data_IF_130778528149
#
_entry.id   IF_130778528149
#
_cell.length_a   1.000
_cell.length_b   1.000
_cell.length_c   1.000
_cell.angle_alpha   90.00
_cell.angle_beta   90.00
_cell.angle_gamma   90.00
#
_symmetry.space_group_name_H-M   'P 1'
#
loop_
_entity.id
_entity.type
_entity.pdbx_description
1 polymer ?
#
# COMPACT_ATOMS: atom_id res chain seq x y z
N UNK A 1 -24.61 -13.10 -19.15
CA UNK A 1 -24.61 -14.28 -19.45
C UNK A 1 -23.15 -14.33 -18.01
N UNK A 2 -23.54 -13.94 -16.90
CA UNK A 2 -22.86 -13.96 -16.01
C UNK A 2 -21.26 -14.80 -15.86
N UNK A 3 -20.42 -14.26 -15.37
CA UNK A 3 -19.23 -14.99 -14.93
C UNK A 3 -18.70 -16.27 -14.18
N UNK A 4 -19.97 -16.83 -13.32
CA UNK A 4 -20.21 -17.58 -13.06
C UNK A 4 -20.13 -18.93 -13.56
N UNK A 5 -21.03 -18.98 -15.10
CA UNK A 5 -21.14 -20.10 -15.95
C UNK A 5 -19.69 -20.23 -16.73
N UNK A 6 -18.54 -19.75 -16.59
CA UNK A 6 -17.45 -19.95 -16.98
C UNK A 6 -16.15 -20.74 -16.10
N UNK A 7 -16.44 -21.14 -14.77
CA UNK A 7 -15.74 -21.29 -13.70
C UNK A 7 -16.27 -22.72 -13.67
N UNK A 8 -17.33 -23.07 -14.21
CA UNK A 8 -17.85 -24.67 -14.05
C UNK A 8 -17.45 -25.12 -15.08
N UNK A 9 -16.75 -24.45 -15.89
CA UNK A 9 -15.95 -25.47 -17.52
C UNK A 9 -14.88 -26.10 -17.04
N UNK A 10 -13.79 -25.31 -16.00
CA UNK A 10 -12.20 -25.58 -16.03
C UNK A 10 -11.98 -26.62 -15.28
N UNK A 11 -10.99 -27.31 -15.87
CA UNK A 11 -10.77 -28.60 -15.43
C UNK A 11 -9.88 -28.04 -13.41
N UNK A 12 -9.74 -29.28 -12.63
CA UNK A 12 -10.04 -28.90 -11.27
C UNK A 12 -8.25 -28.12 -11.18
N UNK A 13 -7.40 -27.32 -10.21
CA UNK A 13 -6.46 -26.94 -9.89
C UNK A 13 -5.65 -28.36 -9.28
N UNK A 14 -4.75 -28.68 -10.46
CA UNK A 14 -3.33 -29.50 -10.03
C UNK A 14 -2.96 -29.25 -8.42
N UNK A 15 -2.59 -30.47 -7.82
CA UNK A 15 -1.89 -30.07 -6.62
C UNK A 15 -0.80 -30.45 -7.08
N UNK A 16 0.63 -30.13 -6.16
CA UNK A 16 1.66 -30.58 -6.26
C UNK A 16 2.94 -29.68 -6.77
N UNK A 17 3.77 -30.12 -7.70
CA UNK A 17 4.87 -29.32 -8.33
C UNK A 17 4.65 -28.17 -9.14
N UNK A 18 3.41 -27.89 -9.50
CA UNK A 18 2.93 -26.71 -10.02
C UNK A 18 2.35 -25.83 -9.08
N UNK A 19 1.88 -26.13 -7.82
CA UNK A 19 1.42 -25.07 -6.98
C UNK A 19 2.60 -25.05 -6.36
N UNK A 20 3.68 -25.53 -5.83
CA UNK A 20 4.64 -25.05 -5.33
C UNK A 20 5.53 -23.92 -6.40
N UNK A 21 5.79 -23.85 -7.65
CA UNK A 21 6.10 -23.44 -8.01
C UNK A 21 5.69 -22.00 -8.36
N UNK A 22 4.51 -22.03 -8.42
CA UNK A 22 3.28 -21.21 -8.33
C UNK A 22 4.01 -20.33 -7.00
N UNK A 23 3.88 -20.73 -6.09
CA UNK A 23 4.14 -20.24 -4.50
C UNK A 23 5.14 -19.41 -4.37
N UNK A 24 6.28 -19.82 -4.77
CA UNK A 24 7.58 -19.69 -4.93
C UNK A 24 7.56 -18.25 -5.78
N UNK A 25 6.68 -18.29 -6.88
CA UNK A 25 7.43 -17.23 -7.99
C UNK A 25 5.94 -16.04 -7.14
N UNK A 26 5.16 -16.62 -6.61
CA UNK A 26 4.03 -15.53 -5.69
C UNK A 26 5.37 -14.77 -4.49
N UNK A 27 5.88 -15.73 -4.07
CA UNK A 27 7.04 -15.17 -3.27
C UNK A 27 8.02 -14.20 -3.38
N UNK A 28 8.69 -14.64 -4.57
CA UNK A 28 9.22 -13.53 -4.95
C UNK A 28 8.78 -12.39 -5.47
N UNK A 29 7.76 -11.80 -6.42
CA UNK A 29 7.38 -11.22 -6.74
C UNK A 29 6.61 -10.59 -4.98
N UNK A 30 6.35 -11.19 -3.84
CA UNK A 30 5.78 -9.74 -2.90
C UNK A 30 6.91 -9.43 -2.06
N UNK A 31 8.40 -10.09 -2.66
CA UNK A 31 9.33 -9.15 -2.04
C UNK A 31 9.05 -7.67 -2.57
N UNK A 32 8.76 -7.41 -3.56
CA UNK A 32 8.23 -5.73 -3.55
C UNK A 32 7.46 -5.59 -3.15
N UNK A 33 6.35 -6.07 -2.20
CA UNK A 33 6.11 -5.47 -0.81
C UNK A 33 6.56 -5.12 0.20
N UNK A 34 7.84 -6.13 0.46
CA UNK A 34 8.57 -6.50 1.45
C UNK A 34 9.83 -5.10 1.46
N UNK A 35 9.70 -5.13 0.46
CA UNK A 35 11.16 -3.79 -0.31
C UNK A 35 10.63 -2.44 0.41
N UNK A 36 8.99 -2.26 -0.07
CA UNK A 36 7.85 -1.13 0.43
C UNK A 36 8.05 -0.88 2.16
N UNK A 37 7.73 -2.20 2.68
CA UNK A 37 8.00 -2.06 3.90
C UNK A 37 8.44 -2.20 4.65
N UNK A 38 10.36 -2.49 4.06
CA UNK A 38 11.47 -2.40 4.78
C UNK A 38 11.42 -0.58 4.93
N UNK A 39 11.89 0.11 3.69
CA UNK A 39 11.91 1.29 3.55
C UNK A 39 11.05 2.51 3.99
N UNK A 40 10.18 1.96 4.61
CA UNK A 40 9.36 2.68 5.11
C UNK A 40 9.44 2.62 6.89
N UNK A 41 9.70 1.25 7.46
CA UNK A 41 10.44 1.23 8.41
C UNK A 41 11.58 1.79 8.71
N UNK A 42 12.70 1.26 7.98
CA UNK A 42 14.40 1.87 8.29
C UNK A 42 14.16 3.55 8.80
N UNK A 43 13.14 4.23 7.54
CA UNK A 43 13.44 6.09 7.79
C UNK A 43 12.99 6.20 9.53
N UNK A 44 12.12 5.43 9.84
CA UNK A 44 11.89 5.79 11.52
C UNK A 44 13.29 5.68 12.53
N UNK A 45 13.97 4.58 12.28
CA UNK A 45 15.41 4.51 12.94
C UNK A 45 16.23 4.98 12.85
N UNK A 46 16.40 5.83 11.84
CA UNK A 46 17.92 6.16 10.70
C UNK A 46 17.67 7.82 10.71
N UNK A 47 15.87 8.20 10.91
CA UNK A 47 15.63 9.49 11.09
C UNK A 47 16.41 10.34 11.83
N UNK A 48 16.98 9.94 13.15
CA UNK A 48 17.02 10.56 14.14
C UNK A 48 18.90 10.96 14.11
N UNK A 49 19.68 9.55 14.34
CA UNK A 49 21.00 9.69 13.78
C UNK A 49 21.49 10.62 12.80
N UNK A 50 20.67 10.20 11.48
CA UNK A 50 20.55 11.12 10.45
C UNK A 50 21.03 12.28 10.47
N UNK A 51 19.88 13.05 11.23
CA UNK A 51 19.16 14.17 11.44
C UNK A 51 21.05 15.03 11.89
N UNK A 52 21.47 14.06 13.02
CA UNK A 52 21.88 14.44 13.90
C UNK A 52 23.14 14.97 13.05
N UNK A 53 23.81 13.92 11.96
CA UNK A 53 25.06 13.82 11.16
C UNK A 53 25.01 14.99 10.24
N UNK A 54 23.82 15.46 9.19
CA UNK A 54 23.48 16.03 8.64
C UNK A 54 23.03 17.44 8.61
N UNK A 55 22.86 17.42 9.96
CA UNK A 55 22.56 19.06 10.52
C UNK A 55 20.68 19.52 9.92
N UNK A 56 20.32 18.11 9.92
CA UNK A 56 18.68 18.44 9.44
C UNK A 56 17.36 19.32 10.69
N UNK A 57 16.76 20.19 9.97
CA UNK A 57 16.17 20.76 10.60
C UNK A 57 14.59 20.13 10.50
N UNK A 58 13.82 20.12 10.78
CA UNK A 58 12.11 19.91 10.82
C UNK A 58 11.92 19.73 9.42
N UNK A 59 11.91 20.64 8.60
CA UNK A 59 11.59 20.89 7.51
C UNK A 59 12.46 19.90 6.34
N UNK A 60 13.98 19.91 6.94
CA UNK A 60 14.79 18.70 6.09
C UNK A 60 14.28 17.10 6.13
N UNK A 61 13.44 17.14 7.33
CA UNK A 61 13.20 15.86 7.90
C UNK A 61 12.11 15.20 7.01
N UNK A 62 11.13 16.42 6.58
CA UNK A 62 9.53 16.37 5.95
C UNK A 62 10.05 15.97 4.64
N UNK A 63 10.93 16.37 3.94
CA UNK A 63 11.67 16.82 2.86
C UNK A 63 12.26 15.07 2.41
N UNK A 64 13.22 14.89 3.43
CA UNK A 64 14.06 13.05 3.15
C UNK A 64 12.39 11.92 3.35
N UNK A 65 11.47 12.57 4.14
CA UNK A 65 10.50 11.29 4.49
C UNK A 65 9.44 11.68 3.05
N UNK A 66 9.00 12.88 2.79
CA UNK A 66 8.24 12.64 2.07
C UNK A 66 8.46 12.53 0.66
N UNK A 67 9.68 13.16 0.17
CA UNK A 67 10.20 12.69 -1.17
C UNK A 67 9.80 11.15 -1.35
N UNK A 68 10.30 10.35 -1.15
CA UNK A 68 9.30 8.76 -1.13
C UNK A 68 7.99 8.68 -1.87
N UNK A 69 7.02 9.68 -1.11
CA UNK A 69 5.99 9.27 -1.12
C UNK A 69 5.50 10.02 -2.51
N UNK A 70 5.96 11.27 -2.75
CA UNK A 70 5.87 12.40 -3.91
C UNK A 70 6.33 11.93 -4.95
N UNK A 71 7.50 10.50 -5.04
CA UNK A 71 8.08 9.97 -6.23
C UNK A 71 6.95 8.89 -6.65
N UNK A 72 6.50 8.07 -5.48
CA UNK A 72 5.74 7.38 -5.18
C UNK A 72 4.53 7.22 -6.16
N UNK A 73 3.73 8.52 -5.69
CA UNK A 73 2.81 8.62 -6.71
C UNK A 73 2.96 8.48 -8.19
N UNK A 74 4.20 9.16 -8.63
CA UNK A 74 4.71 9.77 -10.14
C UNK A 74 4.82 7.86 -10.67
N UNK A 75 5.35 7.09 -9.90
CA UNK A 75 6.10 5.66 -9.98
C UNK A 75 5.35 5.12 -10.38
N UNK A 76 3.51 4.91 -9.47
CA UNK A 76 2.42 4.54 -9.61
C UNK A 76 1.80 4.58 -10.86
N UNK A 77 1.47 6.04 -11.05
CA UNK A 77 0.88 6.49 -12.88
C UNK A 77 1.52 6.18 -14.02
N UNK A 78 3.43 6.14 -14.19
CA UNK A 78 3.96 5.23 -15.26
C UNK A 78 3.88 4.37 -15.05
N UNK A 79 4.40 3.50 -14.46
CA UNK A 79 4.82 1.99 -14.42
C UNK A 79 3.89 1.40 -14.80
N UNK A 80 2.22 1.31 -14.87
CA UNK A 80 1.35 1.02 -15.46
C UNK A 80 1.48 0.19 -17.16
N UNK A 81 1.97 1.52 -17.77
CA UNK A 81 2.34 2.07 -18.86
C UNK A 81 3.24 1.65 -19.39
N UNK A 82 4.06 1.51 -18.67
CA UNK A 82 5.76 0.83 -18.72
C UNK A 82 5.72 -0.36 -18.96
N UNK A 83 4.77 -0.98 -17.62
CA UNK A 83 4.56 -2.50 -17.91
C UNK A 83 4.03 -3.21 -19.11
N UNK A 84 2.94 -2.63 -19.75
CA UNK A 84 1.81 -2.55 -20.55
C UNK A 84 2.89 -2.74 -21.74
N UNK A 85 3.93 -2.09 -21.89
CA UNK A 85 4.68 -2.14 -23.31
C UNK A 85 5.88 -3.31 -23.10
N UNK A 86 6.65 -3.06 -22.15
CA UNK A 86 7.50 -3.65 -21.47
C UNK A 86 7.53 -4.84 -20.97
N UNK A 87 6.36 -5.27 -20.59
CA UNK A 87 6.15 -7.19 -19.69
C UNK A 87 6.00 -6.72 -18.44
N UNK A 88 5.38 -7.18 -17.24
CA UNK A 88 5.20 -7.29 -16.32
C UNK A 88 6.64 -7.87 -15.40
N UNK A 89 7.60 -8.74 -15.65
CA UNK A 89 8.51 -9.28 -15.22
C UNK A 89 9.96 -8.18 -15.52
N UNK A 90 9.73 -7.82 -16.59
CA UNK A 90 10.69 -6.24 -17.49
C UNK A 90 10.54 -5.73 -16.19
N UNK A 91 9.50 -5.19 -16.05
CA UNK A 91 9.42 -4.03 -15.55
C UNK A 91 9.62 -3.77 -13.82
N UNK A 92 9.47 -4.49 -12.93
CA UNK A 92 9.88 -5.54 -11.65
C UNK A 92 11.35 -5.31 -11.73
N UNK A 93 12.29 -6.22 -12.59
CA UNK A 93 13.55 -6.27 -12.95
C UNK A 93 14.19 -4.70 -12.94
N UNK A 94 13.55 -3.71 -13.42
CA UNK A 94 13.74 -2.74 -13.73
C UNK A 94 13.68 -2.26 -12.48
N UNK A 95 12.33 -1.95 -12.09
CA UNK A 95 12.46 -1.57 -10.72
C UNK A 95 13.21 -1.79 -9.43
N UNK A 96 13.66 -2.93 -9.43
CA UNK A 96 14.37 -3.48 -8.25
C UNK A 96 16.35 -3.09 -8.56
N UNK A 97 16.12 -2.83 -9.36
CA UNK A 97 17.30 -2.17 -10.00
C UNK A 97 17.81 -0.71 -9.84
N UNK A 98 16.20 0.24 -9.79
CA UNK A 98 16.46 1.63 -9.19
C UNK A 98 16.33 1.57 -8.08
N UNK A 99 16.14 0.81 -7.43
CA UNK A 99 15.35 0.60 -5.80
C UNK A 99 16.80 0.50 -4.96
N UNK A 100 17.77 -0.90 -5.64
CA UNK A 100 18.99 -0.39 -5.12
C UNK A 100 20.03 0.54 -5.29
N UNK A 101 20.07 1.02 -6.66
CA UNK A 101 20.65 2.00 -6.96
C UNK A 101 20.71 3.55 -6.15
N UNK A 102 18.77 3.07 -5.78
CA UNK A 102 18.49 4.75 -5.17
C UNK A 102 19.02 4.44 -2.94
N UNK A 103 18.94 2.83 -3.34
CA UNK A 103 19.31 2.34 -1.36
C UNK A 103 21.01 2.93 -1.72
N UNK A 104 21.58 2.22 -2.27
CA UNK A 104 23.19 2.88 -2.32
C UNK A 104 23.28 4.76 -2.45
N UNK A 105 22.33 5.03 -3.13
CA UNK A 105 22.60 6.50 -2.62
C UNK A 105 22.54 7.10 -1.76
N UNK A 106 21.66 6.43 -0.59
CA UNK A 106 20.74 6.71 0.69
C UNK A 106 21.99 6.63 1.68
N UNK A 107 22.86 5.01 1.12
CA UNK A 107 24.03 4.97 1.87
C UNK A 107 25.18 5.37 1.79
N UNK A 108 25.43 5.93 0.92
CA UNK A 108 26.71 6.97 1.06
C UNK A 108 26.22 8.65 0.48
N UNK A 109 25.08 8.96 0.80
CA UNK A 109 24.63 10.48 1.15
C UNK A 109 25.72 11.23 1.49
N UNK A 110 26.25 12.17 0.85
CA UNK A 110 27.61 12.59 1.89
C UNK A 110 26.56 14.11 2.38
N UNK A 111 25.36 14.25 1.72
CA UNK A 111 24.36 16.01 2.38
C UNK A 111 22.82 15.46 1.90
N UNK A 112 22.20 16.11 2.44
CA UNK A 112 20.93 16.03 2.17
C UNK A 112 20.31 16.14 0.96
N UNK A 113 20.81 16.59 -0.20
CA UNK A 113 20.11 16.78 -1.57
C UNK A 113 20.45 15.32 -1.95
N UNK A 114 21.44 14.72 -1.97
CA UNK A 114 22.07 13.37 -2.23
C UNK A 114 20.69 11.99 -1.50
N UNK A 115 20.78 13.02 -0.52
CA UNK A 115 19.51 11.50 0.17
C UNK A 115 18.19 11.91 -0.37
N UNK A 116 17.93 13.06 -0.47
CA UNK A 116 16.64 13.52 -1.21
C UNK A 116 16.74 12.75 -2.48
N UNK A 117 17.39 12.85 -3.32
CA UNK A 117 17.44 12.03 -4.61
C UNK A 117 17.72 10.51 -4.13
N UNK A 118 18.30 10.09 -3.56
CA UNK A 118 18.32 8.36 -3.30
C UNK A 118 16.71 8.34 -2.68
N UNK A 119 15.95 8.91 -1.99
CA UNK A 119 14.37 8.86 -1.13
C UNK A 119 13.43 8.66 -2.92
N UNK A 120 14.04 9.68 -3.74
CA UNK A 120 13.23 9.98 -4.81
C UNK A 120 13.44 8.81 -6.03
N UNK A 121 14.43 7.89 -5.67
CA UNK A 121 14.68 6.93 -6.62
C UNK A 121 13.61 5.45 -5.96
N UNK A 122 14.06 5.40 -4.55
CA UNK A 122 13.41 4.38 -4.03
C UNK A 122 11.99 4.26 -3.78
N UNK A 123 11.34 5.94 -3.96
CA UNK A 123 9.89 6.43 -4.21
C UNK A 123 9.49 6.01 -5.80
N UNK A 124 9.88 5.93 -6.51
CA UNK A 124 9.85 6.19 -8.26
C UNK A 124 9.56 3.97 -8.24
N UNK A 125 10.33 3.70 -7.68
CA UNK A 125 10.74 1.95 -7.52
C UNK A 125 9.40 1.36 -6.55
N UNK A 126 9.52 2.37 -5.23
CA UNK A 126 8.00 1.70 -4.64
C UNK A 126 6.95 1.55 -5.45
N UNK A 127 6.52 3.14 -5.61
CA UNK A 127 5.38 3.68 -6.58
C UNK A 127 4.86 2.50 -7.56
N UNK A 128 6.03 2.51 -8.60
CA UNK A 128 6.30 1.34 -10.05
C UNK A 128 5.33 -0.23 -9.35
N UNK A 129 6.22 -0.67 -8.21
CA UNK A 129 6.02 -1.71 -7.67
C UNK A 129 4.57 -1.80 -7.09
N UNK A 130 4.39 -1.40 -6.32
CA UNK A 130 2.94 -1.47 -5.98
C UNK A 130 1.87 -1.21 -6.90
N UNK A 131 2.11 -0.93 -8.14
CA UNK A 131 1.27 -1.13 -9.64
C UNK A 131 1.13 -2.07 -10.19
N UNK A 132 2.66 -2.56 -10.17
CA UNK A 132 2.54 -3.65 -11.58
C UNK A 132 2.52 -5.31 -10.24
N UNK A 133 3.00 -4.91 -9.06
CA UNK A 133 3.60 -6.63 -8.53
C UNK A 133 1.62 -7.23 -8.65
N UNK A 134 1.05 -6.29 -7.65
CA UNK A 134 -0.08 -7.10 -7.51
C UNK A 134 -1.12 -7.44 -8.94
N UNK A 135 -0.53 -6.72 -10.41
CA UNK A 135 -1.35 -7.02 -11.53
C UNK A 135 -0.58 -8.10 -12.37
N UNK A 136 0.63 -8.56 -11.91
CA UNK A 136 1.69 -9.56 -12.30
C UNK A 136 1.14 -11.18 -11.37
N UNK A 137 0.63 -10.52 -10.09
CA UNK A 137 0.26 -12.12 -9.32
C UNK A 137 -0.88 -12.38 -9.72
N UNK A 138 -1.93 -11.35 -10.09
CA UNK A 138 -3.19 -11.39 -10.29
C UNK A 138 -3.26 -12.27 -11.94
N UNK A 139 -2.14 -12.20 -12.87
CA UNK A 139 -2.28 -12.59 -14.06
C UNK A 139 -1.32 -13.97 -13.96
N UNK A 140 -0.71 -14.21 -12.60
CA UNK A 140 -0.35 -15.85 -12.68
C UNK A 140 -1.22 -16.23 -11.97
N UNK A 141 -2.50 -15.80 -10.87
CA UNK A 141 -2.86 -16.84 -10.12
C UNK A 141 -4.58 -17.41 -10.55
N UNK A 142 -4.40 -18.45 -10.02
CA UNK A 142 -5.52 -19.55 -10.77
C UNK A 142 -6.89 -18.38 -10.20
N UNK A 143 -7.88 -18.25 -10.90
CA UNK A 143 -9.23 -17.42 -10.09
C UNK A 143 -9.35 -17.77 -8.97
N UNK A 144 -8.76 -19.12 -8.49
CA UNK A 144 -9.71 -19.96 -7.14
C UNK A 144 -9.06 -19.43 -6.42
N UNK A 145 -7.59 -18.89 -6.00
CA UNK A 145 -6.69 -18.51 -5.07
C UNK A 145 -6.07 -16.75 -5.47
N UNK A 146 -6.62 -15.94 -6.83
CA UNK A 146 -6.01 -15.08 -6.79
C UNK A 146 -6.34 -13.61 -5.78
N UNK A 147 -7.73 -13.66 -4.75
CA UNK A 147 -7.52 -12.76 -3.94
C UNK A 147 -6.75 -13.19 -2.34
N UNK A 148 -6.30 -14.28 -2.60
CA UNK A 148 -4.94 -14.75 -1.62
C UNK A 148 -3.50 -14.24 -1.49
N UNK A 149 -3.39 -14.47 -3.24
CA UNK A 149 -1.88 -14.20 -3.45
C UNK A 149 -2.14 -12.65 -3.46
N UNK A 150 -2.98 -11.57 -3.78
CA UNK A 150 -2.75 -10.31 -3.27
C UNK A 150 -3.15 -10.16 -2.13
N UNK A 151 -3.57 -10.91 -1.10
CA UNK A 151 -3.34 -10.34 0.09
C UNK A 151 -2.06 -10.74 0.57
N UNK A 152 -0.86 -11.40 0.03
CA UNK A 152 0.31 -11.96 0.48
C UNK A 152 1.05 -10.78 0.38
N UNK A 153 0.75 -9.61 -0.62
CA UNK A 153 1.99 -8.72 -1.24
C UNK A 153 1.61 -7.34 0.33
N UNK A 154 0.23 -7.80 0.70
CA UNK A 154 0.20 -6.62 1.94
C UNK A 154 0.61 -7.03 3.19
N UNK A 155 0.87 -8.34 3.24
CA UNK A 155 0.93 -8.95 4.43
C UNK A 155 2.91 -8.79 4.79
N UNK A 156 3.35 -9.16 3.20
CA UNK A 156 4.81 -8.43 3.23
C UNK A 156 5.20 -7.32 3.34
N UNK A 157 4.67 -6.13 3.07
CA UNK A 157 4.68 -4.53 3.05
C UNK A 157 4.77 -4.79 4.91
N UNK A 158 3.38 -4.88 5.69
CA UNK A 158 3.74 -4.51 6.82
C UNK A 158 4.59 -5.55 7.54
N UNK A 159 4.76 -6.65 6.86
CA UNK A 159 6.31 -7.80 7.52
C UNK A 159 7.61 -6.96 7.67
N UNK A 160 7.56 -6.27 6.17
CA UNK A 160 9.02 -5.54 6.17
C UNK A 160 9.06 -4.34 6.95
N UNK A 161 8.19 -3.41 7.03
CA UNK A 161 8.21 -2.91 8.04
C UNK A 161 8.61 -3.26 9.88
N UNK A 162 8.10 -4.00 10.08
CA UNK A 162 8.10 -4.91 11.75
C UNK A 162 9.62 -5.41 11.57
N UNK A 163 9.74 -6.19 9.85
CA UNK A 163 11.17 -6.36 10.17
C UNK A 163 12.71 -5.00 10.09
N UNK A 164 12.19 -3.98 9.89
CA UNK A 164 13.08 -2.11 9.76
C UNK A 164 12.79 -2.12 10.98
N UNK A 165 11.54 -2.00 12.13
CA UNK A 165 12.09 -1.63 13.43
C UNK A 165 12.87 -2.73 14.41
N UNK A 166 12.28 -4.26 13.78
CA UNK A 166 13.25 -5.17 14.91
C UNK A 166 14.66 -4.75 14.25
N UNK A 167 15.54 -4.18 12.97
CA UNK A 167 16.37 -4.06 12.79
C UNK A 167 17.20 -3.21 13.02
N UNK A 168 16.29 -1.64 13.22
CA UNK A 168 16.66 -0.57 13.78
C UNK A 168 17.30 -0.48 14.91
N UNK A 169 15.68 -1.37 16.07
CA UNK A 169 16.49 -1.86 17.55
C UNK A 169 17.56 -2.07 17.49
N UNK A 170 18.03 -3.47 16.79
CA UNK A 170 19.61 -3.93 17.09
C UNK A 170 20.44 -3.13 16.54
N UNK A 171 20.38 -2.40 15.60
CA UNK A 171 21.32 -2.06 15.15
C UNK A 171 21.87 -0.41 16.27
N UNK A 172 20.87 0.09 16.38
CA UNK A 172 20.00 1.06 16.45
C UNK A 172 21.11 1.13 18.67
N UNK A 173 20.69 0.18 19.25
CA UNK A 173 21.32 -0.36 20.51
C UNK A 173 22.15 -0.85 20.28
N UNK A 174 22.78 -1.47 20.07
CA UNK A 174 24.26 -2.38 19.52
C UNK A 174 25.22 -1.14 19.01
N UNK A 175 24.92 -0.74 18.47
CA UNK A 175 26.06 0.63 17.48
C UNK A 175 25.58 1.93 17.52
N UNK A 176 24.54 2.22 18.18
CA UNK A 176 23.74 3.51 18.16
C UNK A 176 25.19 4.95 18.64
N UNK A 177 25.92 4.41 19.05
CA UNK A 177 27.18 5.60 19.35
C UNK A 177 28.18 5.67 18.34
N UNK A 178 28.09 5.11 17.03
CA UNK A 178 29.09 5.11 15.42
C UNK A 178 28.35 6.07 14.87
N UNK A 179 29.35 7.01 14.58
CA UNK A 179 29.41 8.09 13.42
C UNK A 179 28.33 6.95 12.20
N UNK A 180 27.47 7.65 11.63
CA UNK A 180 27.00 6.93 10.29
C UNK A 180 26.17 5.40 10.45
N UNK A 181 26.00 5.04 11.54
CA UNK A 181 25.33 3.52 11.89
C UNK A 181 23.79 3.92 10.97
N UNK A 182 23.36 5.12 10.61
CA UNK A 182 21.87 4.93 9.80
C UNK A 182 22.20 4.70 8.56
N UNK A 183 23.22 4.44 8.11
CA UNK A 183 23.70 3.94 6.75
C UNK A 183 23.47 2.26 6.63
N UNK A 184 24.39 1.85 8.16
CA UNK A 184 23.98 0.33 7.95
C UNK A 184 22.56 -0.06 8.06
N UNK A 185 21.45 0.27 8.50
CA UNK A 185 19.76 0.40 8.24
C UNK A 185 19.51 0.62 7.08
N UNK A 186 19.72 1.59 6.08
CA UNK A 186 19.96 1.71 4.43
C UNK A 186 20.72 0.50 3.83
N UNK A 187 21.97 0.23 4.29
CA UNK A 187 22.70 -0.91 3.44
C UNK A 187 21.43 -2.29 3.44
N UNK A 188 21.14 -2.37 4.60
CA UNK A 188 20.23 -3.70 4.76
C UNK A 188 18.96 -3.61 3.75
N UNK A 189 18.49 -2.46 3.24
CA UNK A 189 17.41 -2.23 2.34
C UNK A 189 17.82 -2.98 0.87
N UNK A 190 19.08 -3.08 0.57
CA UNK A 190 19.43 -3.73 -0.42
C UNK A 190 19.50 -5.16 -0.76
N UNK A 191 19.52 -5.59 0.36
CA UNK A 191 18.98 -7.32 0.30
C UNK A 191 17.66 -7.95 -0.31
N UNK A 192 17.14 -7.22 0.07
CA UNK A 192 15.95 -7.84 -0.46
C UNK A 192 15.46 -7.38 -2.10
N UNK A 193 16.09 -5.74 -1.87
CA UNK A 193 16.51 -5.54 -3.57
C UNK A 193 17.18 -6.84 -4.44
N UNK A 194 18.63 -6.86 -4.05
CA UNK A 194 19.29 -8.30 -4.62
C UNK A 194 18.26 -9.64 -4.60
N UNK A 195 17.61 -9.79 -3.42
CA UNK A 195 16.55 -11.16 -3.37
C UNK A 195 14.85 -11.10 -4.86
N UNK A 196 15.03 -9.66 -4.98
CA UNK A 196 13.53 -9.68 -5.42
C UNK A 196 14.15 -9.42 -7.14
N UNK A 197 15.73 -8.94 -7.66
CA UNK A 197 16.18 -9.02 -8.97
C UNK A 197 16.93 -10.21 -9.16
N UNK A 198 17.26 -10.99 -8.41
CA UNK A 198 17.99 -12.01 -8.71
C UNK A 198 16.64 -13.43 -8.52
N UNK A 199 15.69 -13.23 -7.79
CA UNK A 199 14.62 -14.02 -8.10
C UNK A 199 13.66 -13.80 -9.43
N UNK A 200 13.74 -12.29 -9.45
CA UNK A 200 13.09 -12.66 -11.23
C UNK A 200 13.61 -12.59 -12.28
N UNK A 201 14.98 -13.07 -12.40
CA UNK A 201 15.69 -13.56 -13.40
C UNK A 201 15.03 -14.83 -13.77
N UNK A 202 14.63 -16.03 -12.60
CA UNK A 202 14.17 -16.99 -12.88
C UNK A 202 12.63 -16.79 -13.05
N UNK A 203 12.31 -15.80 -12.87
CA UNK A 203 10.34 -16.26 -12.45
C UNK A 203 10.06 -16.12 -14.36
N UNK A 204 9.23 -16.48 -14.94
CA UNK A 204 8.23 -16.55 -16.63
C UNK A 204 7.99 -14.68 -16.45
N UNK A 205 7.36 -14.34 -17.90
CA UNK A 205 6.67 -13.28 -18.25
C UNK A 205 5.33 -13.99 -17.34
N UNK A 206 4.51 -12.73 -17.84
CA UNK A 206 2.88 -12.90 -17.41
C UNK A 206 2.04 -13.65 -18.64
N UNK A 207 1.59 -14.59 -18.36
CA UNK A 207 0.94 -15.19 -19.39
C UNK A 207 -0.02 -14.35 -20.59
N UNK A 208 -0.75 -13.46 -20.05
CA UNK A 208 -1.47 -12.31 -20.32
C UNK A 208 -0.96 -11.44 -21.14
N UNK A 209 0.03 -11.36 -20.53
CA UNK A 209 1.29 -10.16 -21.50
C UNK A 209 1.37 -10.72 -22.39
N UNK A 210 1.80 -11.97 -22.38
CA UNK A 210 2.70 -12.88 -23.66
C UNK A 210 1.81 -12.73 -25.22
N UNK A 211 -0.25 -13.24 -24.73
CA UNK A 211 -0.82 -13.43 -25.35
C UNK A 211 -0.95 -12.23 -25.95
N UNK A 212 -1.19 -10.94 -25.47
CA UNK A 212 -1.44 -9.34 -26.17
C UNK A 212 -0.06 -8.85 -26.86
N UNK A 213 0.72 -9.56 -26.84
CA UNK A 213 1.89 -9.26 -27.41
C UNK A 213 1.84 -10.16 -28.54
N UNK A 214 1.02 -11.44 -29.26
CA UNK A 214 1.15 -11.97 -29.85
C UNK A 214 1.91 -13.73 -29.62
N UNK A 215 2.77 -13.65 -28.64
CA UNK A 215 3.34 -14.57 -28.43
C UNK A 215 2.37 -16.18 -27.28
N UNK A 216 2.11 -16.76 -27.80
CA UNK A 216 1.04 -17.77 -27.90
C UNK A 216 1.50 -18.58 -27.13
N UNK A 217 2.68 -19.35 -28.03
CA UNK A 217 3.63 -20.68 -27.52
C UNK A 217 4.23 -20.41 -26.50
N UNK A 218 4.77 -19.29 -26.34
CA UNK A 218 5.30 -18.60 -24.78
C UNK A 218 4.40 -19.06 -23.50
N UNK A 219 3.10 -18.49 -23.92
CA UNK A 219 2.43 -17.74 -23.08
C UNK A 219 1.79 -19.50 -22.20
N UNK A 220 1.56 -20.07 -23.53
CA UNK A 220 0.92 -21.95 -22.86
C UNK A 220 2.27 -22.35 -22.22
N UNK A 221 3.42 -22.68 -22.76
CA UNK A 221 4.81 -22.99 -21.96
C UNK A 221 4.67 -22.50 -21.00
N UNK A 222 4.39 -21.26 -20.16
CA UNK A 222 4.08 -20.49 -18.67
C UNK A 222 3.24 -21.20 -18.16
N UNK A 223 2.26 -21.29 -18.88
CA UNK A 223 0.95 -21.66 -17.96
C UNK A 223 1.21 -23.32 -17.77
N UNK A 224 1.98 -24.33 -18.74
CA UNK A 224 2.05 -25.70 -18.47
C UNK A 224 2.93 -25.76 -17.38
N UNK A 225 3.49 -24.66 -17.11
CA UNK A 225 4.75 -24.75 -15.69
C UNK A 225 4.00 -24.33 -14.23
N UNK A 226 3.12 -23.91 -14.20
CA UNK A 226 1.86 -23.31 -13.00
C UNK A 226 0.95 -23.78 -13.13
N UNK A 227 0.38 -25.00 -14.12
CA UNK A 227 -1.17 -25.68 -14.26
C UNK A 227 -0.91 -27.12 -14.95
N UNK A 228 -1.42 -27.77 -14.64
CA UNK A 228 -1.61 -29.27 -15.60
C UNK A 228 -1.91 -28.90 -17.02
N UNK A 229 -2.02 -29.42 -17.95
CA UNK A 229 -1.73 -29.24 -19.35
C UNK A 229 -3.19 -28.84 -19.93
N UNK A 230 -4.49 -29.79 -19.59
CA UNK A 230 -5.56 -29.46 -19.78
C UNK A 230 -6.00 -27.99 -19.28
N UNK A 231 -5.88 -27.89 -17.99
CA UNK A 231 -6.16 -26.86 -17.41
C UNK A 231 -5.83 -25.11 -17.96
N UNK A 232 -4.30 -25.62 -18.41
CA UNK A 232 -3.17 -24.25 -19.57
C UNK A 232 -4.02 -24.29 -19.97
N UNK A 233 -4.17 -25.04 -21.17
CA UNK A 233 -5.07 -25.03 -22.93
C UNK A 233 -6.31 -24.27 -22.62
N UNK A 234 -7.27 -24.61 -21.44
CA UNK A 234 -8.23 -24.06 -21.14
C UNK A 234 -8.50 -22.73 -20.81
N UNK A 235 -7.39 -22.44 -19.78
CA UNK A 235 -7.11 -21.03 -19.33
C UNK A 235 -6.78 -20.06 -20.52
N UNK A 236 -5.77 -20.40 -21.54
CA UNK A 236 -5.23 -20.15 -22.41
C UNK A 236 -6.35 -19.27 -24.00
N UNK A 237 -7.18 -20.58 -23.83
CA UNK A 237 -8.14 -20.05 -24.97
C UNK A 237 -9.58 -19.11 -23.61
N UNK A 238 -9.25 -19.11 -22.66
CA UNK A 238 -10.22 -18.43 -22.28
C UNK A 238 -9.75 -16.86 -22.21
N UNK A 239 -8.61 -16.71 -21.80
CA UNK A 239 -7.69 -15.68 -21.82
C UNK A 239 -7.86 -14.57 -23.33
N UNK A 240 -7.87 -15.85 -24.64
CA UNK A 240 -8.02 -15.37 -25.74
C UNK A 240 -9.18 -14.76 -26.43
N UNK A 241 -10.53 -15.48 -25.28
CA UNK A 241 -11.45 -14.69 -26.02
C UNK A 241 -11.96 -13.83 -25.11
N UNK A 242 -11.18 -13.71 -24.18
CA UNK A 242 -11.39 -12.26 -23.62
C UNK A 242 -11.16 -10.81 -23.92
N UNK A 243 -9.79 -11.21 -24.60
CA UNK A 243 -8.90 -10.19 -25.25
C UNK A 243 -8.86 -9.61 -26.49
N UNK A 244 -9.63 -10.92 -26.83
CA UNK A 244 -10.81 -10.35 -28.86
C UNK A 244 -12.09 -9.83 -28.27
N UNK A 245 -12.46 -9.94 -26.99
CA UNK A 245 -13.67 -9.45 -26.54
C UNK A 245 -13.40 -7.64 -26.02
N UNK A 246 -12.62 -7.78 -25.66
CA UNK A 246 -12.03 -6.11 -25.16
C UNK A 246 -11.76 -5.33 -26.62
N UNK A 247 -10.89 -6.15 -26.94
CA UNK A 247 -10.63 -5.37 -28.90
C UNK A 247 -11.96 -4.72 -29.14
N UNK A 248 -12.52 -5.77 -29.83
CA UNK A 248 -14.33 -5.59 -30.31
C UNK A 248 -15.01 -4.24 -29.27
N UNK A 249 -14.98 -4.43 -28.04
CA UNK A 249 -15.46 -3.38 -26.87
C UNK A 249 -14.84 -1.96 -27.65
N UNK A 250 -13.33 -1.92 -27.52
CA UNK A 250 -12.39 -0.81 -27.56
C UNK A 250 -12.70 -0.47 -28.76
N UNK A 251 -13.18 -0.59 -30.32
CA UNK A 251 -13.40 -0.80 -31.80
C UNK A 251 -14.71 -0.03 -32.08
N UNK A 252 -14.92 -0.43 -31.05
CA UNK A 252 -16.98 0.09 -30.96
C UNK A 252 -17.10 1.65 -30.24
N UNK A 253 -16.14 1.21 -29.42
CA UNK A 253 -16.58 2.37 -28.02
C UNK A 253 -15.86 4.06 -29.01
N UNK A 254 -14.31 3.54 -29.72
CA UNK A 254 -14.00 5.02 -30.65
C UNK A 254 -14.91 5.46 -31.32
N UNK A 255 -15.87 4.73 -31.69
CA UNK A 255 -17.22 5.31 -32.55
C UNK A 255 -17.98 6.24 -31.64
N UNK A 256 -18.22 6.09 -30.48
CA UNK A 256 -19.14 6.87 -30.02
C UNK A 256 -18.42 7.50 -28.18
N UNK A 257 -19.07 8.82 -28.60
CA UNK A 257 -18.64 9.96 -27.19
C UNK A 257 -17.71 10.01 -26.73
N UNK A 258 -16.91 11.08 -26.75
CA UNK A 258 -16.10 11.38 -25.69
C UNK A 258 -16.95 11.25 -24.32
N UNK A 259 -16.18 10.75 -23.24
CA UNK A 259 -16.89 10.84 -22.10
C UNK A 259 -17.10 12.48 -21.53
N UNK A 260 -18.27 12.68 -21.79
CA UNK A 260 -18.06 14.20 -21.51
C UNK A 260 -18.38 13.85 -19.79
N UNK A 261 -17.40 14.60 -19.01
CA UNK A 261 -17.11 14.77 -17.49
C UNK A 261 -18.86 14.46 -16.99
N UNK A 262 -19.64 13.50 -16.99
CA UNK A 262 -20.85 13.35 -16.26
C UNK A 262 -20.98 13.30 -15.07
N UNK A 263 -21.51 13.78 -14.52
CA UNK A 263 -21.74 14.42 -13.01
C UNK A 263 -21.53 13.36 -11.97
N UNK A 264 -21.98 12.32 -12.36
CA UNK A 264 -21.93 10.50 -11.84
C UNK A 264 -20.34 10.23 -11.70
N UNK A 265 -19.64 10.56 -12.87
CA UNK A 265 -18.23 10.35 -12.86
C UNK A 265 -17.55 11.05 -11.93
N UNK A 266 -17.68 12.43 -11.66
CA UNK A 266 -16.86 13.21 -10.34
C UNK A 266 -17.29 13.03 -9.18
N UNK A 267 -18.50 12.70 -9.07
CA UNK A 267 -19.43 12.05 -7.80
C UNK A 267 -18.39 10.66 -7.25
N UNK A 268 -18.29 9.74 -8.39
CA UNK A 268 -16.98 8.64 -7.75
C UNK A 268 -15.84 8.87 -7.69
N UNK A 269 -15.71 9.44 -8.30
CA UNK A 269 -14.11 9.90 -8.58
C UNK A 269 -13.95 10.53 -6.86
N UNK A 270 -14.49 11.81 -6.99
CA UNK A 270 -14.15 12.23 -5.38
C UNK A 270 -14.34 11.41 -3.87
N UNK A 271 -14.97 10.38 -4.21
CA UNK A 271 -15.78 9.04 -3.28
C UNK A 271 -14.04 8.38 -3.53
N UNK A 272 -13.62 8.14 -4.44
CA UNK A 272 -12.35 7.04 -4.80
C UNK A 272 -11.10 8.14 -4.09
N UNK A 273 -11.10 9.33 -4.23
CA UNK A 273 -9.87 10.43 -3.89
C UNK A 273 -10.28 9.98 -2.11
N UNK A 274 -11.50 10.52 -1.96
CA UNK A 274 -11.81 10.72 -0.54
C UNK A 274 -10.83 9.40 0.05
N UNK A 275 -11.45 8.33 -0.31
CA UNK A 275 -10.99 6.82 0.04
C UNK A 275 -9.85 6.81 0.40
N UNK A 276 -8.39 6.83 -0.85
CA UNK A 276 -7.28 7.23 -1.14
C UNK A 276 -6.62 7.57 0.00
N UNK A 277 -6.67 9.46 -0.03
CA UNK A 277 -6.33 10.17 0.34
C UNK A 277 -6.50 10.44 2.33
N UNK A 278 -7.93 9.90 2.37
CA UNK A 278 -8.59 9.50 3.96
C UNK A 278 -7.46 8.69 4.53
N UNK A 279 -7.34 7.66 3.45
CA UNK A 279 -6.61 6.68 4.59
C UNK A 279 -5.21 7.59 5.07
N UNK A 280 -4.60 8.63 4.05
CA UNK A 280 -3.45 8.77 4.79
C UNK A 280 -3.55 9.55 5.81
N UNK A 281 -4.59 10.57 5.97
CA UNK A 281 -5.03 11.67 6.86
C UNK A 281 -5.49 10.50 8.27
N UNK A 282 -5.32 9.60 8.19
CA UNK A 282 -5.49 8.77 9.65
C UNK A 282 -4.07 8.97 10.53
N UNK A 283 -3.26 9.31 9.95
CA UNK A 283 -1.90 9.41 10.94
C UNK A 283 -1.15 8.57 11.08
N UNK A 284 -1.16 7.43 10.57
CA UNK A 284 -0.70 6.04 10.52
C UNK A 284 0.76 6.53 9.80
N UNK A 285 1.07 6.81 9.02
CA UNK A 285 2.50 7.26 8.28
C UNK A 285 3.31 7.77 9.37
N UNK A 286 2.53 9.13 9.99
CA UNK A 286 3.09 9.75 11.27
C UNK A 286 3.56 9.13 12.46
N UNK A 287 2.89 7.81 12.36
CA UNK A 287 3.85 6.66 13.51
C UNK A 287 4.67 5.85 12.81
N UNK A 288 4.05 5.69 11.44
CA UNK A 288 5.36 4.78 10.69
C UNK A 288 6.23 5.29 10.30
N UNK A 289 6.37 6.31 10.25
CA UNK A 289 7.44 7.09 9.74
C UNK A 289 8.65 7.94 10.97
N UNK A 290 7.53 8.17 12.08
CA UNK A 290 8.35 9.29 12.64
C UNK A 290 7.94 8.44 14.66
N UNK A 291 7.85 7.45 14.20
CA UNK A 291 7.36 6.68 15.85
C UNK A 291 8.11 6.90 16.92
N UNK A 292 9.36 6.78 16.66
CA UNK A 292 10.43 6.66 17.54
C UNK A 292 10.69 8.62 18.10
N UNK A 293 10.26 9.58 17.08
CA UNK A 293 10.13 10.72 17.85
C UNK A 293 8.55 10.93 18.25
N UNK A 294 7.89 10.10 18.07
CA UNK A 294 6.42 10.07 18.84
C UNK A 294 6.74 10.03 20.49
N UNK A 295 7.84 8.26 20.00
CA UNK A 295 7.87 7.88 21.73
C UNK A 295 8.69 8.46 22.32
N UNK A 296 9.44 9.33 21.92
CA UNK A 296 10.81 10.55 22.77
C UNK A 296 9.65 11.32 23.45
N UNK A 297 9.08 12.43 22.47
CA UNK A 297 7.95 13.09 22.70
C UNK A 297 7.43 12.36 24.20
N UNK A 298 6.66 11.63 23.79
CA UNK A 298 5.79 10.33 25.21
C UNK A 298 6.68 10.28 26.24
N UNK A 299 8.06 10.52 26.22
CA UNK A 299 8.90 10.56 27.35
C UNK A 299 9.81 9.56 27.50
N UNK A 300 9.99 8.39 26.14
CA UNK A 300 11.05 7.11 26.27
C UNK A 300 11.85 7.60 26.03
N UNK A 301 13.32 6.97 26.08
CA UNK A 301 14.74 7.40 26.00
C UNK A 301 15.21 6.82 24.79
N UNK A 302 15.93 6.91 23.72
CA UNK A 302 16.32 7.11 22.76
C UNK A 302 16.21 5.33 22.20
N UNK A 303 16.86 4.43 23.12
CA UNK A 303 17.02 3.94 23.18
C UNK A 303 15.74 2.43 23.56
N UNK A 304 14.85 2.88 24.42
CA UNK A 304 14.01 2.51 24.79
C UNK A 304 12.40 3.00 23.54
N UNK A 305 12.87 3.69 22.74
CA UNK A 305 11.87 3.58 21.89
C UNK A 305 12.00 3.07 20.59
N UNK A 306 13.26 3.17 20.59
CA UNK A 306 13.96 1.50 19.81
C UNK A 306 13.03 0.73 20.22
N UNK A 307 13.43 0.45 21.01
CA UNK A 307 12.69 -1.12 21.57
C UNK A 307 10.86 -0.99 21.05
N UNK A 308 10.37 -0.02 21.86
CA UNK A 308 8.86 0.31 21.89
C UNK A 308 8.32 0.15 20.70
N UNK A 309 9.24 0.96 19.92
CA UNK A 309 8.48 0.97 18.25
C UNK A 309 8.30 -0.69 17.47
N UNK A 310 9.19 -1.76 17.93
CA UNK A 310 8.67 -3.08 17.42
C UNK A 310 7.00 -3.09 17.88
N UNK A 311 5.94 -2.20 19.29
CA UNK A 311 5.14 -3.48 18.76
C UNK A 311 3.96 -2.49 17.65
N UNK A 312 3.91 -1.14 17.94
CA UNK A 312 3.16 -0.49 16.58
C UNK A 312 3.19 -1.67 15.00
N UNK A 313 5.23 -2.06 14.78
CA UNK A 313 5.40 -2.95 13.66
C UNK A 313 3.93 -4.34 14.01
N UNK A 314 4.43 -4.68 14.95
CA UNK A 314 3.54 -6.36 15.24
C UNK A 314 2.89 -5.91 15.43
N UNK A 315 1.63 -4.97 16.01
CA UNK A 315 0.15 -5.21 16.00
C UNK A 315 -0.47 -4.44 14.46
N UNK A 316 0.39 -4.17 13.71
CA UNK A 316 0.46 -3.93 12.39
C UNK A 316 0.11 -4.94 11.44
N UNK A 317 1.08 -6.18 11.65
CA UNK A 317 1.13 -7.18 11.08
C UNK A 317 -0.15 -8.19 11.72
N UNK A 318 -0.85 -8.20 12.87
CA UNK A 318 -1.68 -8.77 13.50
C UNK A 318 -3.10 -8.39 13.06
N UNK A 319 -2.69 -7.32 12.63
CA UNK A 319 -3.99 -6.29 12.60
C UNK A 319 -4.31 -6.81 10.76
N UNK A 320 -3.55 -6.59 9.91
CA UNK A 320 -3.69 -6.66 8.61
C UNK A 320 -4.14 -8.43 8.51
N UNK A 321 -3.63 -9.41 9.21
CA UNK A 321 -4.18 -10.46 8.98
C UNK A 321 -5.51 -10.65 9.30
N UNK A 322 -6.13 -9.89 10.44
CA UNK A 322 -7.32 -9.69 11.12
C UNK A 322 -8.54 -9.29 9.75
N UNK A 323 -7.53 -7.96 9.41
CA UNK A 323 -8.35 -7.35 8.06
C UNK A 323 -8.73 -8.45 7.15
N UNK A 324 -7.40 -9.72 6.72
CA UNK A 324 -8.02 -9.78 5.00
C UNK A 324 -9.26 -11.07 5.75
N UNK A 325 -9.52 -11.34 7.24
CA UNK A 325 -10.15 -12.50 7.67
C UNK A 325 -11.83 -12.20 8.15
N UNK A 326 -11.88 -10.55 8.11
CA UNK A 326 -13.03 -9.52 8.36
C UNK A 326 -13.27 -9.20 6.64
N UNK A 327 -12.40 -8.79 5.89
CA UNK A 327 -13.05 -8.53 4.91
C UNK A 327 -14.07 -9.34 4.01
N UNK A 328 -14.26 -11.02 4.42
CA UNK A 328 -15.51 -11.75 3.78
C UNK A 328 -16.11 -11.57 4.58
N UNK A 329 -16.56 -11.24 6.06
CA UNK A 329 -18.05 -10.93 6.82
C UNK A 329 -17.75 -10.04 7.02
N UNK A 330 -18.22 -8.59 7.23
CA UNK A 330 -17.91 -7.44 7.22
C UNK A 330 -18.68 -6.83 6.11
N UNK A 331 -19.54 -5.77 6.10
CA UNK A 331 -19.99 -4.55 5.00
C UNK A 331 -18.34 -3.94 5.42
N UNK A 332 -18.20 -3.56 3.84
CA UNK A 332 -17.31 -2.38 3.50
C UNK A 332 -17.40 -0.94 3.89
N UNK A 333 -18.97 -0.95 4.39
CA UNK A 333 -18.77 0.80 4.56
C UNK A 333 -18.57 0.69 6.23
N UNK A 334 -19.19 -0.53 7.07
CA UNK A 334 -18.92 -0.61 8.12
C UNK A 334 -17.82 -0.37 8.32
N UNK A 335 -16.57 -1.44 7.72
CA UNK A 335 -15.15 -1.25 8.70
C UNK A 335 -14.74 0.02 8.30
N UNK A 336 -15.20 0.61 7.20
CA UNK A 336 -14.16 1.77 6.86
C UNK A 336 -15.15 3.00 7.95
N UNK A 337 -16.15 3.24 8.48
CA UNK A 337 -16.46 3.74 9.65
C UNK A 337 -16.42 3.57 10.67
N UNK A 338 -16.58 2.01 11.03
CA UNK A 338 -15.72 2.01 12.72
C UNK A 338 -14.01 2.15 12.29
N UNK A 339 -13.47 1.94 11.56
CA UNK A 339 -12.15 2.64 11.14
C UNK A 339 -11.87 3.60 11.71
N UNK A 340 -12.18 4.17 10.93
CA UNK A 340 -12.15 6.33 11.32
C UNK A 340 -12.82 6.60 12.62
N UNK A 341 -14.07 6.02 13.28
CA UNK A 341 -14.36 6.08 14.33
C UNK A 341 -13.24 5.62 15.63
N UNK A 342 -13.20 4.73 15.46
CA UNK A 342 -11.90 4.52 16.10
C UNK A 342 -10.93 4.77 16.14
N UNK A 343 -10.20 5.08 15.02
CA UNK A 343 -8.89 5.63 15.03
C UNK A 343 -9.70 7.16 15.46
N UNK A 344 -10.08 7.83 15.12
CA UNK A 344 -10.58 9.11 15.77
C UNK A 344 -10.73 9.21 17.96
N UNK A 345 -11.06 7.95 18.50
CA UNK A 345 -11.46 7.65 19.41
C UNK A 345 -9.95 7.47 19.91
N UNK A 346 -9.20 6.84 19.55
CA UNK A 346 -7.76 6.14 20.22
C UNK A 346 -6.85 7.92 20.44
N UNK A 347 -6.82 8.94 19.28
CA UNK A 347 -6.26 9.91 18.97
C UNK A 347 -6.90 10.93 20.33
N UNK A 348 -8.13 11.46 20.13
CA UNK A 348 -8.73 12.18 21.53
C UNK A 348 -7.90 11.33 22.78
N UNK A 349 -7.91 9.88 23.16
CA UNK A 349 -7.09 9.47 24.47
C UNK A 349 -6.23 9.78 24.42
N UNK A 350 -5.03 9.83 23.13
CA UNK A 350 -3.83 9.90 23.45
C UNK A 350 -3.52 11.43 23.10
N UNK A 351 -4.24 12.61 23.21
CA UNK A 351 -4.55 13.61 23.79
C UNK A 351 -4.33 14.08 24.49
N UNK A 352 -5.41 13.30 25.15
CA UNK A 352 -5.92 13.67 26.81
C UNK A 352 -4.76 12.88 27.76
N UNK A 353 -4.35 11.78 27.35
CA UNK A 353 -3.21 11.51 28.20
C UNK A 353 -1.99 12.17 28.17
N UNK A 354 -1.24 12.37 27.31
CA UNK A 354 -0.09 13.30 26.53
C UNK A 354 -0.88 15.17 27.21
N UNK A 355 -2.17 15.39 27.92
CA UNK A 355 -2.33 16.41 28.77
C UNK A 355 -2.68 16.29 29.72
N UNK A 356 -3.13 15.24 30.04
CA UNK A 356 -3.50 15.19 31.73
C UNK A 356 -2.13 14.48 32.26
N UNK A 357 -1.74 13.66 31.87
CA UNK A 357 -0.60 13.07 32.65
C UNK A 357 1.03 13.68 32.24
N UNK A 358 1.63 14.73 34.13
CA UNK A 358 2.85 14.94 33.61
C UNK A 358 3.53 14.25 33.18
N UNK A 359 4.60 14.93 32.42
CA UNK A 359 6.06 14.68 31.75
C UNK A 359 6.92 14.03 32.87
N UNK A 360 6.92 13.54 34.10
CA UNK A 360 7.62 13.09 35.33
C UNK A 360 6.97 11.74 35.38
N UNK A 361 5.84 11.39 35.43
CA UNK A 361 5.13 10.43 35.60
C UNK A 361 5.88 9.43 34.29
N UNK A 362 6.51 8.48 35.48
CA UNK A 362 7.07 6.91 34.90
C UNK A 362 5.75 6.00 33.90
N UNK A 363 4.52 6.17 34.44
CA UNK A 363 3.73 5.42 33.72
C UNK A 363 3.02 6.22 32.04
N UNK A 364 3.26 7.39 31.91
CA UNK A 364 3.04 7.86 31.02
C UNK A 364 3.71 7.20 29.48
N UNK A 365 4.70 7.68 29.05
CA UNK A 365 5.37 6.87 28.11
C UNK A 365 4.61 5.82 27.85
N UNK A 366 4.51 4.69 28.59
CA UNK A 366 3.58 3.61 28.71
C UNK A 366 2.32 3.21 27.91
N UNK A 367 1.43 4.31 28.96
CA UNK A 367 -0.05 4.49 28.42
C UNK A 367 -0.25 5.36 27.23
N UNK A 368 0.67 6.10 26.45
CA UNK A 368 0.60 6.23 25.48
C UNK A 368 1.12 5.37 24.17
N UNK A 369 2.46 4.51 24.67
CA UNK A 369 2.41 3.39 23.94
C UNK A 369 1.43 2.34 23.41
N UNK A 370 0.66 2.19 24.50
CA UNK A 370 -0.93 1.12 24.56
C UNK A 370 -1.63 1.78 23.45
N UNK A 371 -2.18 3.29 23.68
CA UNK A 371 -2.76 4.08 22.91
C UNK A 371 -2.75 3.91 21.75
N UNK A 372 -1.39 4.21 21.33
CA UNK A 372 -0.26 4.29 19.94
C UNK A 372 -0.70 2.82 19.22
N UNK A 373 -0.64 1.74 20.21
CA UNK A 373 -0.62 0.47 19.52
C UNK A 373 -1.71 0.03 19.38
N UNK A 374 -3.41 0.49 20.13
CA UNK A 374 -4.38 0.18 19.83
C UNK A 374 -4.76 1.08 18.70
N UNK A 375 -4.72 1.98 18.14
CA UNK A 375 -5.10 3.23 16.92
C UNK A 375 -4.38 2.29 15.66
N UNK A 376 -3.12 2.02 15.90
CA UNK A 376 -1.98 1.21 15.13
C UNK A 376 -3.50 -0.15 14.89
N UNK A 377 -3.29 -0.87 15.57
CA UNK A 377 -4.60 -1.90 15.52
C UNK A 377 -5.85 -2.02 14.90
N UNK A 378 -6.30 -0.54 15.43
CA UNK A 378 -8.06 -0.49 14.66
C UNK A 378 -7.15 -0.11 13.05
N UNK A 379 -6.86 1.09 13.06
CA UNK A 379 -6.46 1.02 11.87
C UNK A 379 -5.68 0.37 10.94
N UNK A 380 -5.27 -0.36 11.04
CA UNK A 380 -4.41 -1.68 10.33
C UNK A 380 -6.06 -3.12 9.98
N UNK A 381 -6.83 -2.87 11.20
CA UNK A 381 -8.04 -4.03 10.96
C UNK A 381 -8.92 -3.54 9.81
N UNK A 382 -9.18 -2.33 10.45
CA UNK A 382 -10.12 -1.47 9.40
C UNK A 382 -9.86 -1.22 8.54
N UNK A 383 -9.03 -0.14 8.20
CA UNK A 383 -8.56 0.78 7.08
C UNK A 383 -7.55 0.22 5.91
N UNK A 384 -6.68 -0.41 6.39
CA UNK A 384 -5.34 -1.24 5.51
C UNK A 384 -5.39 -1.99 3.98
N UNK A 385 -6.91 -2.92 4.02
CA UNK A 385 -7.01 -3.48 3.49
C UNK A 385 -8.41 -3.52 2.62
N UNK A 386 -9.09 -3.21 3.91
CA UNK A 386 -10.31 -1.99 2.73
C UNK A 386 -10.47 -1.04 2.06
N UNK A 387 -9.56 0.03 2.33
CA UNK A 387 -9.37 0.67 1.37
C UNK A 387 -8.91 0.39 -0.22
N UNK A 388 -7.79 -0.42 -0.46
CA UNK A 388 -7.68 -1.19 -1.56
C UNK A 388 -8.65 -1.92 -2.39
N UNK A 389 -9.43 -2.82 -1.71
CA UNK A 389 -10.90 -3.41 -2.14
C UNK A 389 -11.56 -2.50 -2.20
N UNK A 390 -11.80 -1.58 -2.17
CA UNK A 390 -13.28 -0.72 -1.94
C UNK A 390 -12.53 -0.12 -3.00
N UNK A 391 -11.79 0.45 -3.63
CA UNK A 391 -10.87 1.01 -4.88
C UNK A 391 -11.31 0.40 -5.78
N UNK A 392 -11.16 -0.73 -5.35
CA UNK A 392 -11.14 -1.50 -6.32
C UNK A 392 -12.76 -2.20 -7.27
N UNK A 393 -13.77 -1.81 -6.43
CA UNK A 393 -14.30 -2.57 -6.31
C UNK A 393 -16.04 -1.38 -7.00
N UNK A 394 -15.16 0.49 -5.89
CA UNK A 394 -16.07 1.44 -6.56
C UNK A 394 -16.35 2.09 -7.70
N UNK A 395 -15.38 1.74 -8.54
CA UNK A 395 -15.31 1.67 -10.09
C UNK A 395 -15.90 1.39 -11.21
N UNK A 396 -17.13 1.89 -12.04
CA UNK A 396 -17.12 0.69 -13.25
C UNK A 396 -16.10 0.21 -14.33
N UNK A 397 -16.42 -0.36 -14.70
CA UNK A 397 -15.02 -1.23 -15.77
C UNK A 397 -14.80 -0.33 -16.44
N UNK A 398 -15.16 0.28 -17.28
CA UNK A 398 -14.94 1.66 -18.38
C UNK A 398 -13.88 2.65 -17.38
N UNK A 399 -14.54 3.14 -16.28
CA UNK A 399 -13.44 4.14 -15.98
C UNK A 399 -12.51 3.19 -15.07
N UNK A 400 -12.50 2.23 -14.35
CA UNK A 400 -11.86 1.43 -13.03
C UNK A 400 -10.48 1.99 -12.53
N UNK A 401 -9.47 1.64 -14.75
CA UNK A 401 -8.50 2.14 -14.40
C UNK A 401 -7.98 3.74 -14.18
N UNK A 402 -8.73 4.45 -14.37
CA UNK A 402 -8.62 5.71 -14.54
C UNK A 402 -8.64 6.33 -12.98
N UNK A 403 -10.10 5.28 -12.55
CA UNK A 403 -10.95 5.55 -11.27
C UNK A 403 -9.65 5.51 -10.36
N UNK A 404 -9.30 4.17 -10.07
CA UNK A 404 -8.14 3.50 -9.12
C UNK A 404 -6.98 4.40 -8.92
N UNK A 405 -6.14 4.55 -10.39
CA UNK A 405 -5.02 5.31 -10.80
C UNK A 405 -5.08 6.65 -9.84
N UNK A 406 -6.01 7.47 -10.19
CA UNK A 406 -6.27 8.80 -9.55
C UNK A 406 -6.43 8.79 -8.00
N UNK A 407 -7.16 7.69 -7.74
CA UNK A 407 -7.33 7.95 -6.06
C UNK A 407 -6.13 7.35 -5.09
N UNK A 408 -5.28 6.26 -5.88
CA UNK A 408 -4.12 5.65 -5.77
C UNK A 408 -3.01 6.82 -5.42
N UNK A 409 -2.69 7.79 -6.55
CA UNK A 409 -2.20 9.14 -6.89
C UNK A 409 -2.46 9.51 -5.44
N UNK A 410 -3.76 10.22 -5.19
CA UNK A 410 -3.99 10.98 -4.29
C UNK A 410 -3.60 10.82 -3.04
N UNK A 411 -3.75 9.46 -2.51
CA UNK A 411 -3.15 9.16 -1.43
C UNK A 411 -1.68 8.80 -1.16
N UNK A 412 -0.97 8.61 -2.34
CA UNK A 412 0.66 8.85 -1.98
C UNK A 412 1.21 10.61 -2.14
N UNK A 413 0.32 11.51 -2.55
CA UNK A 413 0.48 13.17 -2.79
C UNK A 413 -0.08 13.38 -1.54
N UNK A 414 -0.88 12.61 -0.46
CA UNK A 414 -1.33 13.05 0.85
C UNK A 414 -0.27 12.22 1.67
N UNK A 415 0.18 11.28 1.26
CA UNK A 415 0.93 10.71 2.48
C UNK A 415 2.02 11.65 2.65
N UNK A 416 2.63 12.23 1.09
CA UNK A 416 3.89 13.23 0.95
C UNK A 416 4.00 14.17 1.73
N UNK A 417 2.61 14.90 1.69
CA UNK A 417 1.70 16.23 2.31
C UNK A 417 2.04 16.27 3.64
N UNK A 418 1.85 14.99 4.22
CA UNK A 418 2.09 14.55 5.42
C UNK A 418 3.37 14.25 6.57
N UNK A 419 3.84 13.62 5.44
CA UNK A 419 5.29 13.31 5.57
C UNK A 419 6.25 14.46 5.83
N UNK A 420 6.02 15.32 5.07
CA UNK A 420 6.74 16.69 4.83
C UNK A 420 6.24 17.59 6.24
N UNK A 421 5.27 17.25 6.17
CA UNK A 421 4.17 18.72 7.69
C UNK A 421 4.27 18.18 9.02
N UNK A 422 4.60 16.75 9.14
CA UNK A 422 4.05 16.04 10.48
C UNK A 422 5.36 16.70 11.40
N UNK A 423 6.62 16.60 11.17
CA UNK A 423 8.02 17.09 11.82
C UNK A 423 7.74 18.06 12.16
N UNK A 424 6.79 19.33 11.16
CA UNK A 424 7.02 20.90 11.52
C UNK A 424 5.71 20.91 12.48
N UNK A 425 4.61 20.22 12.09
CA UNK A 425 3.64 20.19 12.87
C UNK A 425 3.76 19.68 14.55
N UNK A 426 4.44 18.94 14.13
CA UNK A 426 4.82 18.11 15.74
C UNK A 426 5.88 19.18 16.95
N UNK A 427 6.68 20.02 16.02
CA UNK A 427 7.43 20.93 16.51
C UNK A 427 6.77 22.08 16.94
N UNK A 428 6.10 22.49 16.37
CA UNK A 428 5.09 23.89 16.84
C UNK A 428 4.00 23.31 17.70
N UNK A 429 2.90 22.40 17.91
CA UNK A 429 1.89 22.39 18.63
C UNK A 429 2.11 21.09 19.85
N UNK A 430 3.13 20.07 19.40
CA UNK A 430 3.59 19.19 20.13
C UNK A 430 3.02 17.80 19.90
N UNK A 431 2.68 17.03 20.94
CA UNK A 431 2.23 15.52 20.42
C UNK A 431 0.82 15.50 20.97
N UNK A 432 0.24 16.51 22.08
CA UNK A 432 -1.05 16.74 22.24
C UNK A 432 -1.60 17.35 21.23
N UNK A 433 -0.93 18.81 20.59
CA UNK A 433 -2.19 19.20 19.06
C UNK A 433 -1.90 18.77 17.79
N UNK A 434 -1.00 17.49 17.94
CA UNK A 434 -0.47 16.87 16.46
C UNK A 434 -2.03 16.05 16.53
N UNK A 435 -2.06 15.11 17.75
CA UNK A 435 -3.44 14.06 18.00
C UNK A 435 -4.53 14.92 17.74
N UNK A 436 -4.84 15.96 18.74
CA UNK A 436 -6.17 16.19 18.60
C UNK A 436 -6.52 16.71 17.24
N UNK A 437 -5.76 17.20 16.13
CA UNK A 437 -5.83 17.91 14.62
C UNK A 437 -6.29 16.39 13.68
N UNK A 438 -5.72 15.41 14.24
CA UNK A 438 -5.87 14.06 13.57
C UNK A 438 -6.77 13.36 14.33
N UNK A 439 -7.44 13.61 15.37
CA UNK A 439 -8.82 13.09 15.96
C UNK A 439 -10.09 14.13 14.92
N UNK A 440 -9.96 15.41 15.34
CA UNK A 440 -10.70 16.23 14.10
C UNK A 440 -11.14 15.33 12.66
N UNK A 441 -9.39 15.34 12.17
CA UNK A 441 -9.74 14.90 10.74
C UNK A 441 -10.41 14.22 10.82
N UNK A 442 -10.44 13.01 11.27
CA UNK A 442 -10.93 11.39 11.12
C UNK A 442 -12.33 11.71 11.71
N UNK A 443 -12.51 12.21 12.34
CA UNK A 443 -14.03 12.72 12.59
C UNK A 443 -14.97 12.74 11.32
N UNK A 444 -14.04 14.02 10.60
CA UNK A 444 -14.77 14.56 9.72
C UNK A 444 -14.62 13.69 8.07
N UNK A 445 -14.12 12.93 8.35
CA UNK A 445 -13.99 11.79 7.53
C UNK A 445 -14.45 10.76 7.67
N UNK A 446 -15.27 10.26 8.95
CA UNK A 446 -15.78 9.51 9.45
C UNK A 446 -17.34 9.99 9.12
N UNK A 447 -17.62 10.96 9.12
CA UNK A 447 -18.67 11.88 8.84
C UNK A 447 -19.19 11.68 7.13
N UNK A 448 -17.77 12.28 6.74
CA UNK A 448 -17.86 11.93 5.09
C UNK A 448 -18.39 11.23 4.27
N UNK A 449 -17.55 9.64 4.59
CA UNK A 449 -17.54 8.39 4.85
C UNK A 449 -18.92 8.20 5.08
N UNK A 450 -19.87 8.03 5.90
CA UNK A 450 -20.75 7.99 6.55
C UNK A 450 -21.99 8.02 5.37
N UNK A 451 -21.69 9.59 4.90
CA UNK A 451 -22.59 10.26 3.99
C UNK A 451 -22.35 9.94 2.81
N UNK A 452 -21.15 9.32 2.03
CA UNK A 452 -20.88 9.37 0.28
C UNK A 452 -20.32 7.43 0.44
N UNK A 453 -19.69 7.26 0.87
CA UNK A 453 -19.61 5.92 1.17
C UNK A 453 -21.06 4.59 0.25
N UNK A 454 -20.54 4.24 -0.74
CA UNK A 454 -21.74 2.96 -0.80
C UNK A 454 -21.45 1.56 -0.61
N UNK A 455 -22.24 1.19 -0.22
CA UNK A 455 -21.91 -0.60 0.39
C UNK A 455 -21.24 -1.73 -1.46
N UNK A 456 -20.56 -1.84 -1.43
CA UNK A 456 -20.20 -2.48 -2.60
C UNK A 456 -20.20 -4.57 -2.36
N UNK A 457 -20.34 -4.93 -1.03
CA UNK A 457 -19.89 -6.27 -0.45
C UNK A 457 -21.88 -6.58 -0.97
N UNK A 458 -21.08 -7.85 -1.42
CA UNK A 458 -22.54 -8.84 -2.44
C UNK A 458 -23.50 -8.11 -3.41
N UNK A 459 -22.43 -6.88 -3.86
CA UNK A 459 -22.83 -6.47 -5.15
C UNK A 459 -22.34 -6.87 -6.58
N UNK A 460 -23.07 -6.83 -7.31
CA UNK A 460 -22.22 -7.21 -8.74
C UNK A 460 -21.80 -5.84 -9.16
N UNK A 461 -20.58 -6.02 -9.99
CA UNK A 461 -20.27 -4.69 -10.61
C UNK A 461 -21.48 -3.97 -11.41
N UNK A 462 -21.94 -5.06 -12.35
CA UNK A 462 -23.35 -4.78 -13.50
C UNK A 462 -24.18 -3.81 -12.08
N UNK A 463 -24.47 -4.23 -10.64
CA UNK A 463 -25.31 -2.92 -10.04
C UNK A 463 -24.85 -2.26 -9.52
N UNK A 464 -23.21 -2.15 -9.00
CA UNK A 464 -22.49 -1.04 -8.78
C UNK A 464 -22.55 -0.08 -9.73
N UNK A 465 -22.00 -0.32 -11.24
CA UNK A 465 -22.76 0.74 -12.09
C UNK A 465 -23.50 1.40 -12.51
N UNK A 466 -24.24 0.59 -12.34
CA UNK A 466 -25.76 1.16 -12.29
C UNK A 466 -26.55 2.18 -11.52
N UNK A 467 -25.69 1.23 -10.32
CA UNK A 467 -26.33 1.98 -9.29
C UNK A 467 -25.55 3.26 -8.66
N UNK A 468 -24.29 3.41 -9.59
CA UNK A 468 -23.45 4.78 -9.46
C UNK A 468 -23.94 5.70 -10.80
N UNK A 469 -24.23 5.47 -11.68
CA UNK A 469 -25.24 6.07 -12.73
C UNK A 469 -26.53 6.83 -12.19
N UNK A 470 -27.45 6.04 -11.68
CA UNK A 470 -28.42 6.53 -11.13
C UNK A 470 -28.75 7.19 -9.94
N UNK A 471 -27.49 7.03 -9.17
CA UNK A 471 -27.12 7.45 -7.73
C UNK A 471 -27.49 6.95 -7.15
N UNK A 472 -28.44 5.76 -7.32
CA UNK A 472 -29.27 4.61 -5.88
C UNK A 472 -28.43 4.09 -5.19
N UNK A 473 -26.93 3.89 -5.32
CA UNK A 473 -26.27 2.83 -4.72
C UNK A 473 -25.30 4.15 -3.24
N UNK A 474 -25.87 5.33 -3.53
CA UNK A 474 -25.16 6.38 -2.32
C UNK A 474 -25.99 6.37 -0.76
N UNK A 475 -26.09 6.21 -0.10
CA UNK A 475 -26.89 6.14 1.23
C UNK A 475 -27.86 7.35 1.44
N UNK A 476 -27.54 8.47 0.72
CA UNK A 476 -28.48 9.65 0.91
C UNK A 476 -29.32 10.17 -0.49
N UNK A 477 -29.86 8.67 -1.60
CA UNK A 477 -30.64 8.96 -2.30
C UNK A 477 -31.78 7.99 -1.90
N UNK A 478 -32.24 7.44 -0.66
CA UNK A 478 -33.31 7.17 -0.24
C UNK A 478 -34.38 8.04 0.86
N UNK A 479 -34.08 9.46 0.58
CA UNK A 479 -34.49 10.63 1.12
C UNK A 479 -35.37 11.41 -0.18
N UNK A 480 -35.77 10.96 -0.81
CA UNK A 480 -36.67 12.25 -1.60
C UNK A 480 -37.84 10.96 -2.18
#
# INVERSE_FOLDING_TARGET
MSAQSTASTLPPLGTGKHSRYLGIIALIATFGGLLFGYDTGVINGALEPMSRELGMDSTAQGWVTGSLAFAAAIGALGCGRISDRFGRRTTIIGLSTIFFFGALACVFAPNVAVLITGRTLLGLAVGGASAVVPVFLAELAPYEIRGSLSGRNELMVVGGQLAAFIVNALIGNLWGEHDGVWRWMFAICTLPAIGLFVGMLRVPESPRWLLRVGKREQALEVMKRIRSTERAEAEIADIERTLQAEATTQNNAAGKESVGVRGWFVRILLVGILVGAGQQLTGINSIMYYGIKVLKEAGFSESAALIANIAPGTIAVLGSILSLRLMERVPRRVMVITGYSSTAFFHVLIAGASMLLPADNAARPWILLVLIVCFVGAMQTCLNVSTWVIMSELFPLRVRAAGMGISAFSGWMMNGVLSLAFPVILGAVGLTGSFIGFAVVNVIIALLMFRNLPETRGVSLEQVERGVMDGSIYPSAGKH
#
